data_IF_524647985559
#
_entry.id   IF_524647985559
#
_cell.length_a   1.000
_cell.length_b   1.000
_cell.length_c   1.000
_cell.angle_alpha   90.00
_cell.angle_beta   90.00
_cell.angle_gamma   90.00
#
_symmetry.space_group_name_H-M   'P 1'
#
loop_
_entity.id
_entity.type
_entity.pdbx_description
1 polymer ?
#
# COMPACT_ATOMS: atom_id res chain seq x y z
N UNK A 1 -24.04 63.87 -31.92
CA UNK A 1 -25.27 62.98 -30.72
C UNK A 1 -24.84 62.28 -30.52
N UNK A 2 -24.07 61.29 -29.86
CA UNK A 2 -24.35 59.77 -29.17
C UNK A 2 -24.98 58.68 -30.42
N UNK A 3 -24.39 57.48 -30.00
CA UNK A 3 -23.41 57.12 -29.38
C UNK A 3 -24.00 55.40 -29.12
N UNK A 4 -23.40 54.09 -28.78
CA UNK A 4 -23.21 53.13 -28.49
C UNK A 4 -23.62 51.36 -29.51
N UNK A 5 -23.28 50.31 -29.47
CA UNK A 5 -22.44 49.70 -28.80
C UNK A 5 -22.27 48.67 -28.85
N UNK A 6 -20.91 48.28 -29.36
CA UNK A 6 -20.22 46.76 -29.88
C UNK A 6 -20.17 45.60 -28.64
N UNK A 7 -20.99 44.60 -28.95
CA UNK A 7 -21.06 43.56 -27.63
C UNK A 7 -20.42 42.39 -28.45
N UNK A 8 -19.37 42.31 -28.35
CA UNK A 8 -17.99 40.56 -28.43
C UNK A 8 -18.34 40.24 -26.96
N UNK A 9 -19.07 38.57 -27.25
CA UNK A 9 -19.31 37.78 -26.25
C UNK A 9 -17.97 37.27 -26.34
N UNK A 10 -16.78 37.42 -25.14
CA UNK A 10 -15.53 36.15 -24.93
C UNK A 10 -16.76 34.90 -23.90
N UNK A 11 -16.21 34.03 -24.29
CA UNK A 11 -16.63 32.93 -23.77
C UNK A 11 -14.87 32.54 -22.75
N UNK A 12 -16.04 32.30 -21.23
CA UNK A 12 -14.95 32.36 -20.22
C UNK A 12 -15.15 30.56 -20.16
N UNK A 13 -13.80 30.16 -20.54
CA UNK A 13 -13.33 28.39 -20.48
C UNK A 13 -12.69 28.28 -18.66
N UNK A 14 -13.73 27.34 -18.33
CA UNK A 14 -13.53 27.27 -16.99
C UNK A 14 -12.41 26.74 -16.83
N UNK A 15 -11.16 26.98 -16.42
CA UNK A 15 -9.90 25.88 -15.82
C UNK A 15 -9.79 25.84 -14.72
N UNK A 16 -11.07 25.10 -14.20
CA UNK A 16 -11.19 24.52 -13.07
C UNK A 16 -10.91 22.78 -12.43
N UNK A 17 -10.97 22.49 -13.70
CA UNK A 17 -10.96 20.59 -13.54
C UNK A 17 -9.70 20.30 -13.56
N UNK A 18 -8.67 20.90 -13.77
CA UNK A 18 -6.84 20.28 -13.80
C UNK A 18 -6.60 20.40 -12.24
N UNK A 19 -6.70 21.01 -11.57
CA UNK A 19 -6.34 21.26 -10.16
C UNK A 19 -6.65 20.04 -8.98
N UNK A 20 -7.93 19.69 -9.44
CA UNK A 20 -8.67 18.57 -8.68
C UNK A 20 -8.06 16.68 -8.50
N UNK A 21 -7.10 16.91 -9.26
CA UNK A 21 -6.45 15.41 -10.13
C UNK A 21 -5.29 15.76 -9.31
N UNK A 22 -4.78 16.74 -9.07
CA UNK A 22 -3.36 17.10 -8.70
C UNK A 22 -3.59 17.36 -6.96
N UNK A 23 -4.69 17.56 -6.27
CA UNK A 23 -4.89 17.59 -5.16
C UNK A 23 -5.48 16.08 -4.60
N UNK A 24 -5.83 14.91 -5.00
CA UNK A 24 -6.21 14.03 -4.67
C UNK A 24 -4.72 13.00 -4.13
N UNK A 25 -4.12 12.79 -4.78
CA UNK A 25 -2.79 12.23 -4.48
C UNK A 25 -1.83 13.10 -3.53
N UNK A 26 -2.18 14.48 -3.34
CA UNK A 26 -1.36 14.96 -2.57
C UNK A 26 -2.09 15.24 -1.21
N UNK A 27 -3.51 15.25 -1.15
CA UNK A 27 -4.34 15.02 -0.29
C UNK A 27 -4.31 13.42 0.52
N UNK A 28 -4.55 12.26 -0.13
CA UNK A 28 -4.25 11.30 0.47
C UNK A 28 -2.63 11.25 0.79
N UNK A 29 -1.44 11.84 0.35
CA UNK A 29 -0.28 11.78 1.22
C UNK A 29 -0.18 12.52 2.18
N UNK A 30 -1.06 13.33 2.50
CA UNK A 30 -1.32 14.23 3.65
C UNK A 30 -1.67 13.45 4.65
N UNK A 31 -3.01 13.16 4.41
CA UNK A 31 -3.75 12.07 5.38
C UNK A 31 -2.69 11.10 6.12
N UNK A 32 -2.31 9.95 5.04
CA UNK A 32 -1.15 9.56 5.42
C UNK A 32 -0.22 10.16 6.31
N UNK A 33 0.28 10.94 5.81
CA UNK A 33 1.64 11.69 6.97
C UNK A 33 0.96 12.29 8.06
N UNK A 34 -0.04 12.36 8.79
CA UNK A 34 -0.55 12.92 9.72
C UNK A 34 -0.65 12.01 10.59
N UNK A 35 -1.02 11.07 10.87
CA UNK A 35 -1.16 10.02 11.44
C UNK A 35 -0.20 9.25 12.14
N UNK A 36 1.16 9.69 11.59
CA UNK A 36 2.78 9.37 11.94
C UNK A 36 3.92 10.84 11.70
N UNK A 37 3.75 11.99 12.80
CA UNK A 37 4.64 12.23 13.51
C UNK A 37 4.44 13.63 14.20
N UNK A 38 5.19 14.49 14.98
CA UNK A 38 5.20 15.41 15.91
C UNK A 38 5.72 16.70 14.73
N UNK A 39 5.32 17.91 15.30
CA UNK A 39 5.57 19.00 14.68
C UNK A 39 6.83 19.27 13.90
N UNK A 40 6.65 19.42 12.57
CA UNK A 40 7.72 19.75 11.49
C UNK A 40 6.94 20.32 10.84
N UNK A 41 7.29 21.71 10.82
CA UNK A 41 6.61 23.15 9.83
C UNK A 41 6.98 22.26 8.70
N UNK A 42 6.00 23.05 7.68
CA UNK A 42 5.67 22.62 6.37
C UNK A 42 6.24 24.22 5.50
N UNK A 43 6.84 24.69 6.11
CA UNK A 43 8.22 26.01 5.34
C UNK A 43 9.03 25.14 5.42
N UNK A 44 9.57 24.19 5.48
CA UNK A 44 10.99 23.76 5.12
C UNK A 44 10.70 22.87 3.66
N UNK A 45 9.82 22.31 3.16
CA UNK A 45 9.80 21.50 2.05
C UNK A 45 9.56 22.71 0.79
N UNK A 46 9.07 23.71 1.38
CA UNK A 46 9.05 24.93 -0.03
C UNK A 46 10.95 25.45 -0.15
N UNK A 47 11.80 25.39 1.17
CA UNK A 47 12.47 26.51 0.61
C UNK A 47 13.76 25.50 -0.11
N UNK A 48 13.69 23.91 -0.70
CA UNK A 48 14.65 23.69 -1.46
C UNK A 48 14.15 23.80 -2.60
N UNK A 49 13.02 24.05 -3.16
CA UNK A 49 13.02 24.67 -4.51
C UNK A 49 13.22 25.92 -5.02
N UNK A 50 13.47 27.16 -4.38
CA UNK A 50 13.92 28.38 -4.52
C UNK A 50 15.60 28.24 -5.16
N UNK A 51 15.80 27.68 -6.27
CA UNK A 51 17.34 28.13 -7.18
C UNK A 51 17.65 29.61 -7.12
N UNK A 52 19.01 29.54 -6.35
CA UNK A 52 19.28 30.76 -6.47
C UNK A 52 19.98 31.23 -7.88
N UNK A 53 20.14 32.39 -8.66
CA UNK A 53 20.77 32.70 -9.22
C UNK A 53 21.59 33.50 -9.04
N UNK A 54 23.24 33.59 -9.52
CA UNK A 54 24.56 33.87 -8.94
C UNK A 54 24.15 35.62 -9.21
N UNK A 55 24.53 36.22 -7.91
CA UNK A 55 24.43 37.43 -8.22
C UNK A 55 25.69 38.12 -8.99
N UNK A 56 25.90 39.17 -9.96
CA UNK A 56 26.81 39.62 -10.40
C UNK A 56 27.11 40.96 -9.54
N UNK A 57 28.52 41.50 -9.92
CA UNK A 57 28.87 42.64 -8.65
C UNK A 57 27.78 43.67 -9.35
N UNK A 58 27.84 44.67 -8.13
CA UNK A 58 28.20 46.00 -8.54
C UNK A 58 27.32 47.32 -7.57
N UNK A 59 28.46 47.24 -6.27
CA UNK A 59 28.76 48.76 -5.87
C UNK A 59 27.99 49.78 -5.67
N UNK A 60 27.62 50.07 -4.06
CA UNK A 60 27.30 51.43 -3.85
C UNK A 60 25.67 52.46 -4.19
N UNK A 61 25.64 53.18 -2.44
CA UNK A 61 26.16 53.66 -1.83
C UNK A 61 24.81 54.25 -0.89
N UNK A 62 25.66 54.68 0.43
CA UNK A 62 25.07 55.09 2.02
C UNK A 62 23.77 55.94 1.69
N UNK A 63 22.91 55.81 2.56
CA UNK A 63 21.78 56.49 3.44
C UNK A 63 21.21 58.08 3.28
N UNK A 64 19.97 58.53 4.51
CA UNK A 64 19.22 58.88 4.17
C UNK A 64 18.36 59.99 4.43
N UNK A 65 16.91 59.93 4.28
CA UNK A 65 16.06 61.25 5.41
C UNK A 65 14.74 61.26 5.24
N UNK A 66 13.94 61.89 6.15
CA UNK A 66 12.68 62.38 6.34
C UNK A 66 11.53 61.66 5.73
N UNK A 67 10.54 61.22 6.17
CA UNK A 67 9.59 62.05 6.84
C UNK A 67 8.10 62.02 6.39
N UNK A 68 6.87 61.12 6.58
CA UNK A 68 6.18 61.83 8.51
C UNK A 68 5.35 61.09 8.36
N UNK A 69 4.84 60.55 9.80
CA UNK A 69 3.97 60.77 10.56
C UNK A 69 2.30 59.57 9.87
N UNK A 70 1.81 58.85 10.94
CA UNK A 70 1.32 59.17 12.31
C UNK A 70 0.70 57.45 13.01
N UNK A 71 1.84 57.25 14.03
CA UNK A 71 1.28 57.73 15.23
C UNK A 71 -0.28 56.73 15.72
N UNK A 72 0.23 55.51 16.82
CA UNK A 72 0.60 55.06 17.94
C UNK A 72 -1.15 54.99 18.42
N UNK A 73 -1.32 54.52 19.26
CA UNK A 73 -0.70 53.26 20.26
C UNK A 73 -1.64 52.15 21.09
N UNK A 74 -1.19 50.92 21.12
CA UNK A 74 -1.87 49.97 22.69
C UNK A 74 -2.29 51.31 23.46
N UNK A 75 -3.42 50.35 24.43
CA UNK A 75 -3.61 49.35 25.35
C UNK A 75 -4.54 49.24 26.03
N UNK A 76 -5.01 47.87 26.47
CA UNK A 76 -5.81 47.47 27.08
C UNK A 76 -6.43 47.72 28.33
N UNK A 77 -7.84 47.32 29.03
CA UNK A 77 -8.14 46.93 29.88
C UNK A 77 -9.95 46.38 30.08
N UNK A 78 -9.72 45.42 30.86
CA UNK A 78 -11.23 44.30 31.14
C UNK A 78 -11.93 45.17 31.59
N UNK A 79 -13.44 44.50 31.66
CA UNK A 79 -14.69 44.89 33.03
C UNK A 79 -15.74 44.10 32.09
N UNK A 80 -16.19 42.81 32.25
CA UNK A 80 -17.63 42.58 32.63
C UNK A 80 -19.48 42.46 32.73
N UNK A 81 -20.06 41.73 32.28
CA UNK A 81 -21.13 41.62 32.34
C UNK A 81 -22.46 41.98 31.99
N UNK A 82 -23.56 42.09 31.66
CA UNK A 82 -24.82 40.81 32.03
C UNK A 82 -25.75 40.07 30.47
N UNK A 83 -25.79 39.12 30.50
CA UNK A 83 -26.88 38.13 31.18
C UNK A 83 -28.07 38.08 30.19
N UNK A 84 -29.10 37.73 29.58
CA UNK A 84 -29.36 35.80 30.31
C UNK A 84 -30.52 35.65 29.36
N UNK A 85 -30.40 34.58 28.31
CA UNK A 85 -32.02 33.80 28.93
C UNK A 85 -32.43 32.83 27.09
N UNK A 86 -32.71 31.90 27.16
CA UNK A 86 -32.92 30.15 27.81
C UNK A 86 -33.25 29.51 26.88
N UNK A 87 -32.62 28.36 26.48
CA UNK A 87 -32.62 26.96 26.67
C UNK A 87 -34.05 25.79 26.65
N UNK A 88 -34.22 24.93 26.85
CA UNK A 88 -33.06 23.83 26.97
C UNK A 88 -33.62 22.02 25.91
N UNK A 89 -32.62 21.26 26.37
CA UNK A 89 -32.98 19.37 26.96
C UNK A 89 -33.20 19.02 25.27
N UNK A 90 -32.59 17.76 25.14
CA UNK A 90 -32.24 16.06 26.04
C UNK A 90 -31.00 15.35 25.55
N UNK A 91 -29.98 14.38 26.84
CA UNK A 91 -29.50 13.72 26.57
C UNK A 91 -29.83 12.59 27.88
N UNK A 92 -29.66 11.33 27.37
CA UNK A 92 -29.78 9.86 27.98
C UNK A 92 -28.48 9.38 28.95
N UNK A 93 -28.56 8.96 30.49
CA UNK A 93 -27.27 8.95 31.02
C UNK A 93 -27.11 7.24 30.50
N UNK A 94 -25.70 6.56 31.54
CA UNK A 94 -24.99 5.14 31.95
C UNK A 94 -25.61 4.59 32.42
N UNK A 95 -25.93 3.01 32.71
CA UNK A 95 -26.68 2.55 33.88
C UNK A 95 -25.16 2.19 34.93
N UNK A 96 -25.79 2.63 35.91
CA UNK A 96 -25.27 2.20 37.39
C UNK A 96 -25.18 0.59 37.84
N UNK A 97 -24.18 0.00 38.54
CA UNK A 97 -24.66 -1.07 39.45
C UNK A 97 -25.37 -1.32 40.68
N UNK A 98 -25.65 -2.30 40.67
CA UNK A 98 -26.67 -2.49 42.11
C UNK A 98 -26.51 -3.97 42.96
N UNK A 99 -25.89 -4.52 43.75
CA UNK A 99 -25.13 -5.14 44.51
C UNK A 99 -26.41 -5.88 45.46
N UNK A 100 -26.29 -7.36 46.25
CA UNK A 100 -26.66 -8.02 47.05
C UNK A 100 -26.84 -9.39 46.83
N UNK A 101 -26.60 -10.49 47.39
CA UNK A 101 -25.71 -10.91 48.94
C UNK A 101 -24.87 -12.17 49.35
N UNK A 102 -24.36 -12.56 50.27
CA UNK A 102 -23.31 -13.12 50.50
C UNK A 102 -23.60 -14.80 51.11
N UNK A 103 -22.54 -15.57 50.98
CA UNK A 103 -22.38 -16.72 51.98
C UNK A 103 -20.73 -17.27 51.09
N UNK A 104 -19.98 -17.21 52.29
CA UNK A 104 -18.59 -16.87 53.41
C UNK A 104 -17.60 -18.16 53.29
N UNK A 105 -16.75 -17.74 53.97
CA UNK A 105 -14.94 -18.26 54.58
C UNK A 105 -14.03 -18.30 53.81
N UNK A 106 -13.00 -17.09 53.99
CA UNK A 106 -12.29 -17.33 55.23
C UNK A 106 -11.25 -18.43 55.52
N UNK A 107 -9.94 -18.35 55.19
CA UNK A 107 -8.84 -17.10 55.40
C UNK A 107 -7.18 -17.06 54.80
N UNK A 108 -6.46 -15.91 54.42
CA UNK A 108 -5.33 -15.85 54.75
C UNK A 108 -4.30 -16.12 53.81
N UNK A 109 -3.49 -15.63 53.54
CA UNK A 109 -2.26 -15.41 52.81
C UNK A 109 -1.30 -15.34 54.09
N UNK A 110 -0.17 -15.99 54.13
CA UNK A 110 1.28 -15.55 54.18
C UNK A 110 2.20 -17.00 53.82
N UNK A 111 3.48 -16.11 53.03
CA UNK A 111 4.60 -17.12 52.62
C UNK A 111 4.99 -16.86 51.31
N UNK A 112 5.88 -16.08 51.01
CA UNK A 112 7.20 -15.46 50.56
C UNK A 112 7.69 -16.02 49.00
N UNK A 113 8.44 -15.63 48.62
CA UNK A 113 8.90 -15.51 47.59
C UNK A 113 9.87 -16.44 47.77
N UNK A 114 10.91 -17.34 47.34
CA UNK A 114 12.04 -17.39 46.87
C UNK A 114 12.22 -18.98 46.20
N UNK A 115 13.41 -19.01 44.95
CA UNK A 115 13.95 -19.86 44.64
C UNK A 115 12.97 -20.47 43.31
N UNK A 116 12.98 -19.21 42.77
CA UNK A 116 13.16 -19.27 41.21
C UNK A 116 15.01 -19.47 40.97
N UNK A 117 15.71 -20.44 40.80
CA UNK A 117 17.10 -21.12 39.88
C UNK A 117 17.16 -22.01 40.98
N UNK A 118 17.27 -23.38 40.05
CA UNK A 118 17.65 -24.74 39.67
C UNK A 118 17.46 -25.52 38.21
N UNK A 119 17.29 -24.70 36.85
CA UNK A 119 17.92 -25.82 35.95
C UNK A 119 19.14 -25.95 35.76
N UNK A 120 19.39 -27.23 35.51
CA UNK A 120 20.46 -27.83 34.95
C UNK A 120 20.53 -29.07 36.06
N UNK A 121 20.13 -30.11 35.19
CA UNK A 121 20.89 -31.52 34.57
C UNK A 121 20.26 -32.70 36.37
N UNK A 122 19.82 -33.65 36.16
CA UNK A 122 20.10 -34.72 36.34
C UNK A 122 19.49 -36.04 35.12
N UNK A 123 20.32 -36.54 34.47
CA UNK A 123 19.97 -38.06 33.92
C UNK A 123 19.91 -39.06 34.75
N UNK A 124 18.72 -39.42 34.95
CA UNK A 124 18.50 -40.71 35.89
C UNK A 124 18.08 -41.56 34.65
N UNK A 125 18.60 -42.68 34.40
CA UNK A 125 18.13 -44.19 34.12
C UNK A 125 16.93 -44.78 34.62
N UNK A 126 15.34 -44.41 34.07
CA UNK A 126 14.77 -45.75 34.43
C UNK A 126 13.99 -46.71 34.02
N UNK A 127 13.84 -47.79 34.53
CA UNK A 127 13.69 -49.25 34.15
C UNK A 127 12.49 -49.65 32.91
N UNK A 128 12.83 -50.18 31.81
CA UNK A 128 11.90 -50.66 31.13
C UNK A 128 11.14 -51.59 32.21
N UNK A 129 10.18 -51.41 31.91
CA UNK A 129 8.55 -52.19 32.01
C UNK A 129 7.44 -51.53 32.25
N UNK A 130 6.21 -51.63 30.74
CA UNK A 130 4.95 -51.60 30.87
C UNK A 130 4.53 -50.49 30.27
N UNK A 131 4.64 -50.31 29.05
CA UNK A 131 3.97 -49.16 28.08
C UNK A 131 3.05 -49.98 27.28
N UNK A 132 1.93 -50.36 28.20
CA UNK A 132 0.77 -50.27 27.35
C UNK A 132 0.17 -49.97 26.33
N UNK A 133 0.87 -50.80 24.95
CA UNK A 133 0.64 -49.96 23.72
C UNK A 133 -0.73 -50.41 23.40
N UNK A 134 -1.83 -49.87 23.31
CA UNK A 134 -3.05 -50.05 22.77
C UNK A 134 -3.55 -48.46 23.02
N UNK A 135 -3.25 -47.10 23.13
CA UNK A 135 -3.87 -45.99 23.20
C UNK A 135 -4.02 -45.60 21.36
N UNK A 136 -4.70 -46.30 20.82
CA UNK A 136 -4.92 -45.39 18.90
C UNK A 136 -4.81 -44.02 19.52
N UNK A 137 -3.80 -43.71 18.18
CA UNK A 137 -3.51 -42.61 18.30
C UNK A 137 -4.90 -41.70 17.54
N UNK A 138 -4.75 -39.99 18.57
CA UNK A 138 -5.76 -39.10 18.27
C UNK A 138 -6.42 -39.28 16.62
N UNK A 139 -7.48 -39.93 16.04
CA UNK A 139 -7.79 -39.57 14.95
C UNK A 139 -8.18 -37.96 14.52
N UNK A 140 -7.31 -37.71 13.42
CA UNK A 140 -7.25 -36.36 12.83
C UNK A 140 -9.10 -35.99 12.59
N UNK A 141 -9.46 -35.08 12.94
CA UNK A 141 -10.78 -34.45 12.67
C UNK A 141 -10.83 -32.98 11.82
N UNK A 142 -11.28 -32.76 10.70
CA UNK A 142 -11.85 -31.61 10.07
C UNK A 142 -13.46 -31.57 9.88
N UNK A 143 -13.63 -30.59 10.58
CA UNK A 143 -15.32 -30.78 10.14
C UNK A 143 -15.55 -28.98 10.05
N UNK A 144 -16.14 -28.10 9.06
CA UNK A 144 -16.21 -27.02 9.37
C UNK A 144 -18.15 -26.73 9.10
N UNK A 145 -18.94 -25.88 9.32
CA UNK A 145 -20.40 -25.55 9.91
C UNK A 145 -20.43 -23.99 8.96
N UNK A 146 -20.94 -24.28 8.10
CA UNK A 146 -20.85 -22.88 7.37
C UNK A 146 -21.90 -22.18 7.18
N UNK A 147 -23.54 -22.72 8.09
CA UNK A 147 -24.52 -22.66 8.02
C UNK A 147 -24.65 -21.29 9.12
N UNK A 148 -23.98 -21.10 9.62
CA UNK A 148 -23.91 -19.98 10.83
C UNK A 148 -23.79 -18.72 9.64
N UNK A 149 -25.09 -17.77 9.34
CA UNK A 149 -25.08 -16.78 9.29
C UNK A 149 -24.05 -15.79 9.33
N UNK A 150 -23.37 -15.38 10.55
CA UNK A 150 -22.61 -14.84 11.77
C UNK A 150 -21.06 -15.16 11.26
N UNK A 151 -20.76 -16.59 11.33
CA UNK A 151 -19.23 -16.93 11.05
C UNK A 151 -19.23 -18.26 10.65
N UNK A 152 -17.97 -18.46 10.16
CA UNK A 152 -17.89 -20.03 9.57
C UNK A 152 -17.22 -20.92 11.34
N UNK A 153 -17.37 -22.42 11.33
CA UNK A 153 -16.70 -22.52 12.44
C UNK A 153 -15.97 -23.51 11.73
N UNK A 154 -14.90 -23.67 12.36
CA UNK A 154 -13.85 -25.45 11.83
C UNK A 154 -13.55 -25.73 13.31
N UNK A 155 -13.49 -27.25 13.20
CA UNK A 155 -12.74 -27.74 14.08
C UNK A 155 -12.18 -28.81 13.31
N UNK A 156 -11.09 -28.83 13.84
CA UNK A 156 -9.50 -29.34 13.80
C UNK A 156 -8.53 -29.70 14.74
N UNK A 157 -8.84 -31.13 14.89
CA UNK A 157 -8.21 -32.59 15.35
C UNK A 157 -7.36 -33.31 15.31
N UNK A 158 -6.00 -33.46 16.15
CA UNK A 158 -4.68 -34.10 15.42
C UNK A 158 -3.35 -33.01 15.08
N UNK A 159 -2.62 -33.32 14.58
CA UNK A 159 -1.61 -32.39 14.05
C UNK A 159 -1.72 -31.63 13.05
N UNK A 160 -1.69 -30.47 13.46
CA UNK A 160 -2.13 -29.20 12.81
C UNK A 160 -1.20 -27.90 12.48
N UNK A 161 -0.93 -27.89 11.16
CA UNK A 161 0.26 -27.25 10.47
C UNK A 161 -0.26 -26.08 9.69
N UNK A 162 0.53 -24.81 9.60
CA UNK A 162 -0.29 -23.74 8.65
C UNK A 162 1.46 -23.59 8.09
N UNK A 163 1.19 -23.16 6.88
CA UNK A 163 1.72 -22.58 5.53
C UNK A 163 1.00 -21.15 5.38
N UNK A 164 1.55 -20.26 6.33
CA UNK A 164 1.01 -18.31 6.55
C UNK A 164 1.35 -17.99 4.88
N UNK A 165 2.21 -18.26 4.47
CA UNK A 165 2.55 -17.60 2.85
C UNK A 165 1.54 -17.74 2.02
N UNK A 166 1.29 -19.25 1.96
CA UNK A 166 0.41 -20.11 0.86
C UNK A 166 -1.15 -19.59 1.38
N UNK A 167 -1.12 -19.28 2.83
CA UNK A 167 -2.69 -19.22 3.43
C UNK A 167 -3.60 -20.79 3.33
N UNK A 168 -2.78 -21.68 4.08
CA UNK A 168 -2.97 -23.10 3.81
C UNK A 168 -3.04 -23.57 5.10
N UNK A 169 -4.04 -24.69 5.75
CA UNK A 169 -3.54 -25.27 7.00
C UNK A 169 -3.72 -26.65 6.69
N UNK A 170 -3.16 -27.84 7.36
CA UNK A 170 -3.05 -29.48 7.03
C UNK A 170 -3.80 -30.02 8.34
N UNK A 171 -4.38 -30.75 8.29
CA UNK A 171 -4.81 -31.69 9.27
C UNK A 171 -4.16 -33.21 9.11
N UNK A 172 -3.18 -33.50 9.50
CA UNK A 172 -2.77 -34.72 8.95
C UNK A 172 -3.19 -36.13 10.33
N UNK A 173 -3.80 -37.15 9.37
CA UNK A 173 -3.47 -38.02 10.04
C UNK A 173 -2.69 -38.71 10.08
N UNK A 174 -2.48 -39.63 11.07
CA UNK A 174 -1.38 -40.82 10.86
C UNK A 174 -1.40 -41.86 9.72
N UNK A 175 -0.93 -42.08 9.30
CA UNK A 175 -0.68 -42.94 7.92
C UNK A 175 -1.39 -44.10 8.02
N UNK A 176 -1.89 -44.60 9.50
CA UNK A 176 -3.56 -46.00 9.19
C UNK A 176 -4.71 -45.47 9.11
N UNK A 177 -4.46 -44.31 9.25
CA UNK A 177 -6.63 -44.19 8.95
C UNK A 177 -7.07 -44.21 7.94
N UNK A 178 -7.33 -44.92 7.00
CA UNK A 178 -7.87 -44.77 5.82
C UNK A 178 -9.25 -43.69 5.64
N UNK A 179 -9.75 -43.18 6.55
CA UNK A 179 -10.10 -42.23 6.32
C UNK A 179 -9.90 -40.92 6.06
N UNK A 180 -9.75 -40.89 4.22
CA UNK A 180 -10.00 -39.71 3.93
C UNK A 180 -11.66 -39.17 3.99
N UNK A 181 -11.88 -37.88 4.18
CA UNK A 181 -13.30 -38.05 4.15
C UNK A 181 -13.55 -37.01 2.77
N UNK A 182 -14.63 -37.26 1.58
CA UNK A 182 -14.76 -36.97 0.44
C UNK A 182 -14.56 -35.51 0.29
N UNK A 183 -14.96 -34.63 1.13
CA UNK A 183 -15.02 -33.20 1.30
C UNK A 183 -13.09 -32.98 1.90
N UNK A 184 -11.76 -33.86 2.01
CA UNK A 184 -10.88 -33.20 2.93
C UNK A 184 -10.47 -31.83 2.65
N UNK A 185 -10.65 -30.81 1.76
CA UNK A 185 -10.45 -29.71 1.60
C UNK A 185 -11.41 -28.72 1.74
N UNK A 186 -11.28 -27.81 2.33
CA UNK A 186 -12.56 -26.26 2.04
C UNK A 186 -11.57 -24.84 2.54
N UNK A 187 -12.08 -24.02 1.89
CA UNK A 187 -11.46 -22.99 1.86
C UNK A 187 -12.77 -21.67 2.71
N UNK A 188 -12.35 -20.92 3.38
CA UNK A 188 -12.58 -20.05 3.95
C UNK A 188 -11.99 -18.64 3.79
N UNK A 189 -12.82 -17.62 4.53
CA UNK A 189 -12.28 -16.42 4.62
C UNK A 189 -12.09 -16.22 6.27
N UNK A 190 -10.51 -16.16 6.79
CA UNK A 190 -10.67 -16.57 8.45
C UNK A 190 -10.98 -15.03 9.14
N UNK A 191 -12.47 -14.26 8.90
CA UNK A 191 -12.58 -13.48 9.19
C UNK A 191 -14.34 -13.66 10.38
N UNK A 192 -14.27 -13.18 11.48
CA UNK A 192 -15.38 -13.87 12.33
C UNK A 192 -16.82 -13.35 11.95
N UNK A 193 -16.99 -12.08 11.08
CA UNK A 193 -18.15 -11.28 10.83
C UNK A 193 -18.44 -11.49 8.93
N UNK A 194 -19.02 -12.45 9.00
CA UNK A 194 -19.09 -13.22 7.84
C UNK A 194 -20.17 -11.97 6.88
N UNK A 195 -21.19 -10.76 7.80
CA UNK A 195 -21.78 -10.14 7.35
C UNK A 195 -21.30 -9.00 7.04
N UNK A 196 -20.22 -8.87 7.35
CA UNK A 196 -19.35 -7.60 7.20
C UNK A 196 -18.61 -7.47 5.64
N UNK A 197 -19.70 -7.23 4.25
CA UNK A 197 -18.86 -7.76 3.05
C UNK A 197 -17.94 -6.95 2.77
N UNK A 198 -17.89 -5.52 3.19
CA UNK A 198 -16.35 -5.21 2.44
C UNK A 198 -15.16 -5.85 3.36
N UNK A 199 -15.09 -5.68 4.71
CA UNK A 199 -14.14 -6.77 5.18
C UNK A 199 -13.64 -7.93 4.83
N UNK A 200 -14.99 -8.85 4.60
CA UNK A 200 -14.66 -10.05 3.90
C UNK A 200 -14.56 -10.25 2.41
N UNK A 201 -14.90 -8.58 2.00
CA UNK A 201 -14.10 -9.30 0.60
C UNK A 201 -12.46 -8.34 0.73
N UNK A 202 -12.14 -7.84 1.97
CA UNK A 202 -10.36 -7.89 2.10
C UNK A 202 -9.47 -8.96 2.53
N UNK A 203 -10.35 -10.07 3.17
CA UNK A 203 -10.09 -11.01 3.84
C UNK A 203 -9.22 -12.18 3.04
N UNK A 204 -8.06 -12.20 3.21
CA UNK A 204 -7.35 -13.48 2.43
C UNK A 204 -8.19 -15.03 2.38
N UNK A 205 -8.15 -15.52 1.47
CA UNK A 205 -8.42 -16.83 1.52
C UNK A 205 -7.82 -17.88 2.29
N UNK A 206 -8.16 -18.47 2.90
CA UNK A 206 -7.22 -19.73 3.69
C UNK A 206 -8.07 -21.01 3.30
N UNK A 207 -6.78 -21.68 2.74
CA UNK A 207 -7.82 -23.42 2.08
C UNK A 207 -7.84 -24.31 3.23
N UNK A 208 -8.06 -25.36 3.98
CA UNK A 208 -7.82 -26.04 5.06
C UNK A 208 -7.65 -27.34 4.40
N UNK A 209 -7.00 -28.45 4.28
CA UNK A 209 -6.74 -29.72 4.06
C UNK A 209 -7.13 -31.06 5.19
N UNK A 210 -7.56 -31.65 5.13
CA UNK A 210 -7.21 -33.19 5.78
C UNK A 210 -5.92 -34.10 5.23
N UNK A 211 -5.43 -33.74 4.05
CA UNK A 211 -4.18 -34.19 3.99
C UNK A 211 -2.90 -33.52 4.31
N UNK A 212 -1.69 -34.45 4.57
CA UNK A 212 -0.57 -33.69 4.51
C UNK A 212 -0.30 -33.14 2.88
N UNK A 213 0.92 -32.08 2.53
CA UNK A 213 1.08 -31.25 1.63
C UNK A 213 1.43 -32.09 0.75
N UNK A 214 0.66 -32.22 -0.54
CA UNK A 214 0.87 -33.14 -1.74
C UNK A 214 2.04 -32.45 -2.49
N UNK A 215 2.41 -33.60 -3.36
CA UNK A 215 3.81 -32.69 -4.19
C UNK A 215 3.75 -31.57 -4.94
N UNK A 216 2.62 -31.22 -4.70
CA UNK A 216 1.92 -29.66 -6.02
C UNK A 216 1.69 -28.91 -4.69
N UNK A 217 1.43 -29.43 -3.15
CA UNK A 217 1.36 -28.02 -2.14
C UNK A 217 2.48 -27.44 -1.30
N UNK A 218 3.54 -28.63 -1.80
CA UNK A 218 5.18 -28.36 -1.57
C UNK A 218 5.71 -27.20 -2.41
N UNK A 219 5.28 -27.31 -3.67
CA UNK A 219 5.71 -26.54 -5.02
C UNK A 219 5.00 -25.28 -4.27
N UNK A 220 5.75 -23.73 -3.59
CA UNK A 220 4.97 -22.46 -3.33
C UNK A 220 3.61 -22.36 -4.56
N UNK A 221 2.41 -21.51 -4.05
CA UNK A 221 1.90 -21.32 -5.04
C UNK A 221 2.56 -20.01 -6.16
N UNK A 222 2.94 -19.64 -7.38
CA UNK A 222 2.81 -18.91 -8.41
C UNK A 222 2.90 -17.28 -7.83
N UNK A 223 3.60 -16.92 -7.61
CA UNK A 223 3.61 -15.22 -7.37
C UNK A 223 2.93 -14.58 -8.28
N UNK A 224 1.76 -13.69 -7.72
CA UNK A 224 0.11 -13.11 -8.48
C UNK A 224 1.20 -11.75 -8.72
N UNK A 225 1.06 -11.24 -9.76
CA UNK A 225 1.81 -10.06 -10.51
C UNK A 225 0.60 -8.99 -10.92
N UNK A 226 0.61 -7.70 -10.79
CA UNK A 226 -0.52 -7.00 -11.37
C UNK A 226 0.35 -6.23 -11.91
N UNK A 227 -0.36 -5.88 -13.54
CA UNK A 227 0.17 -5.08 -14.22
C UNK A 227 -1.05 -3.81 -14.87
N UNK A 228 0.05 -2.47 -14.92
CA UNK A 228 -1.23 -1.28 -14.64
C UNK A 228 -0.72 -0.97 -16.14
N UNK A 229 -1.96 -1.08 -17.20
CA UNK A 229 -1.63 -0.32 -18.62
C UNK A 229 -2.54 0.35 -19.31
N UNK A 230 -1.73 1.00 -19.51
CA UNK A 230 -2.47 2.82 -20.04
C UNK A 230 -2.47 2.80 -21.85
N UNK A 231 -3.45 3.76 -21.88
CA UNK A 231 -4.16 3.69 -23.03
C UNK A 231 -3.68 5.22 -24.26
N UNK A 232 -3.23 6.14 -23.55
CA UNK A 232 -2.90 7.49 -23.97
C UNK A 232 -1.29 7.91 -24.11
N UNK A 233 -0.98 7.90 -23.13
CA UNK A 233 0.66 8.48 -22.91
C UNK A 233 1.44 7.77 -21.85
N UNK A 234 2.28 6.95 -21.96
CA UNK A 234 3.26 6.14 -21.23
C UNK A 234 2.52 4.91 -21.54
N UNK A 235 2.21 5.15 -22.39
CA UNK A 235 1.42 3.26 -22.41
C UNK A 235 2.79 2.62 -23.30
N UNK A 236 2.43 0.75 -22.83
CA UNK A 236 3.52 -0.11 -22.83
C UNK A 236 2.84 -0.53 -24.71
N UNK A 237 4.04 -0.10 -25.95
CA UNK A 237 3.34 -0.39 -26.98
C UNK A 237 3.12 -1.75 -27.24
N UNK A 238 4.46 -2.41 -26.86
CA UNK A 238 4.48 -4.10 -26.72
C UNK A 238 3.37 -4.54 -25.29
N UNK A 239 2.35 -4.39 -24.76
CA UNK A 239 2.32 -4.46 -23.75
C UNK A 239 1.62 -6.32 -23.99
N UNK A 240 1.69 -6.97 -25.05
CA UNK A 240 1.23 -8.27 -24.90
C UNK A 240 2.70 -9.28 -24.53
N UNK A 241 3.71 -8.66 -24.99
CA UNK A 241 5.20 -9.28 -24.84
C UNK A 241 5.79 -8.95 -23.85
N UNK A 242 5.15 -8.16 -22.93
CA UNK A 242 5.73 -7.68 -21.15
C UNK A 242 4.71 -8.89 -20.68
N UNK A 243 3.43 -8.97 -20.98
CA UNK A 243 2.75 -9.66 -19.67
C UNK A 243 3.33 -10.80 -20.13
N UNK A 244 3.85 -11.68 -21.24
CA UNK A 244 4.16 -12.74 -21.68
C UNK A 244 5.22 -13.12 -20.85
N UNK A 245 6.32 -12.21 -20.97
CA UNK A 245 7.47 -12.33 -19.98
C UNK A 245 7.34 -12.12 -18.93
N UNK A 246 6.58 -11.87 -18.66
CA UNK A 246 5.88 -12.03 -16.66
C UNK A 246 5.62 -13.41 -16.41
N UNK A 247 4.74 -13.63 -17.34
CA UNK A 247 4.19 -14.91 -17.37
C UNK A 247 5.58 -16.24 -17.64
N UNK A 248 6.13 -15.99 -18.58
CA UNK A 248 7.06 -16.73 -19.09
C UNK A 248 8.03 -17.47 -17.63
N UNK A 249 8.48 -16.08 -16.89
CA UNK A 249 9.23 -16.32 -16.02
C UNK A 249 8.48 -17.08 -14.39
N UNK A 250 7.13 -17.10 -14.96
CA UNK A 250 6.65 -18.00 -13.28
C UNK A 250 5.52 -17.14 -12.52
N UNK A 251 4.95 -15.79 -12.96
CA UNK A 251 4.53 -14.77 -12.48
C UNK A 251 2.89 -15.57 -12.99
N UNK A 252 1.58 -15.30 -12.02
CA UNK A 252 0.22 -15.40 -12.46
C UNK A 252 0.06 -14.05 -13.01
N UNK A 253 -0.14 -13.44 -13.85
CA UNK A 253 -0.34 -11.83 -14.56
C UNK A 253 -1.88 -11.64 -14.37
N UNK A 254 -1.72 -10.50 -14.13
CA UNK A 254 -3.21 -9.67 -13.94
C UNK A 254 -2.91 -8.38 -15.01
N UNK A 255 -3.20 -8.24 -16.08
CA UNK A 255 -3.86 -7.20 -16.87
C UNK A 255 -4.53 -6.49 -16.44
N UNK A 256 -4.26 -4.91 -15.95
CA UNK A 256 -5.19 -4.11 -15.51
C UNK A 256 -4.91 -2.84 -16.39
N UNK A 257 -6.44 -2.50 -17.18
CA UNK A 257 -6.05 -1.54 -17.64
C UNK A 257 -7.25 0.14 -17.32
N UNK A 258 -7.06 0.85 -17.60
CA UNK A 258 -7.80 1.82 -16.97
C UNK A 258 -9.41 1.43 -16.53
N UNK A 259 -9.92 0.59 -17.10
CA UNK A 259 -11.14 0.49 -17.01
C UNK A 259 -11.48 -0.58 -15.57
N UNK A 260 -10.10 -1.15 -15.20
CA UNK A 260 -10.37 -1.82 -14.15
C UNK A 260 -10.40 -1.15 -12.78
N UNK A 261 -10.12 0.47 -12.79
CA UNK A 261 -10.43 1.00 -11.53
C UNK A 261 -11.39 2.01 -11.93
N UNK A 262 -12.72 1.51 -12.27
CA UNK A 262 -13.82 1.94 -12.72
C UNK A 262 -14.89 1.01 -10.90
N UNK A 263 -14.84 -0.37 -11.00
CA UNK A 263 -14.67 -0.96 -9.86
C UNK A 263 -13.38 -0.69 -8.67
N UNK A 264 -13.59 0.22 -7.29
CA UNK A 264 -12.51 0.78 -6.49
C UNK A 264 -12.63 -1.09 -5.59
N UNK A 265 -13.35 -1.36 -5.36
CA UNK A 265 -13.75 -2.59 -4.34
C UNK A 265 -13.17 -3.67 -5.23
N UNK A 266 -13.35 -3.54 -6.41
CA UNK A 266 -12.84 -5.44 -6.81
C UNK A 266 -11.21 -4.84 -7.00
N UNK A 267 -11.21 -3.67 -8.07
CA UNK A 267 -9.57 -3.50 -7.81
C UNK A 267 -8.74 -3.67 -7.15
N UNK A 268 -8.82 -3.10 -5.82
CA UNK A 268 -8.21 -3.37 -4.27
C UNK A 268 -8.49 -4.69 -3.84
N UNK A 269 -9.41 -5.57 -4.10
CA UNK A 269 -9.45 -6.56 -3.71
C UNK A 269 -8.32 -7.40 -4.99
N UNK A 270 -8.42 -7.01 -6.02
CA UNK A 270 -7.11 -7.90 -7.10
C UNK A 270 -5.76 -7.24 -6.55
N UNK A 271 -5.58 -5.96 -6.44
CA UNK A 271 -3.76 -6.17 -5.53
C UNK A 271 -4.21 -6.05 -4.38
N UNK A 272 -4.78 -6.39 -3.49
CA UNK A 272 -4.08 -7.03 -2.29
C UNK A 272 -3.86 -8.51 -2.49
N UNK A 273 -4.32 -9.10 -3.63
CA UNK A 273 -4.40 -10.28 -3.72
C UNK A 273 -2.68 -10.81 -4.57
N UNK A 274 -2.17 -9.29 -4.99
CA UNK A 274 -0.69 -9.54 -5.85
C UNK A 274 0.22 -9.99 -4.68
N UNK A 275 1.34 -10.31 -4.89
CA UNK A 275 2.81 -10.34 -4.70
C UNK A 275 3.37 -9.31 -5.02
N UNK A 276 3.08 -8.84 -6.44
CA UNK A 276 3.96 -7.63 -7.09
C UNK A 276 2.98 -6.48 -8.15
N UNK A 277 3.35 -5.22 -8.44
CA UNK A 277 3.00 -4.57 -9.13
C UNK A 277 3.72 -3.68 -9.99
N UNK A 278 3.35 -3.56 -11.25
CA UNK A 278 4.83 -2.84 -12.21
C UNK A 278 3.54 -2.14 -12.70
N UNK A 279 4.25 -0.77 -13.20
CA UNK A 279 3.85 0.20 -13.73
C UNK A 279 4.03 0.84 -14.56
N UNK A 280 4.43 1.68 -15.70
CA UNK A 280 4.93 2.65 -15.87
C UNK A 280 4.45 4.05 -14.80
N UNK A 281 5.38 4.79 -14.66
CA UNK A 281 5.27 6.21 -14.04
C UNK A 281 4.07 6.62 -14.35
N UNK A 282 3.27 6.78 -13.33
CA UNK A 282 2.09 7.59 -13.29
C UNK A 282 1.27 7.58 -12.34
N UNK A 283 -0.24 8.35 -12.31
CA UNK A 283 -1.35 8.21 -10.90
C UNK A 283 -2.05 6.57 -10.59
N UNK A 284 -1.67 5.70 -11.80
CA UNK A 284 -2.09 4.25 -11.79
C UNK A 284 -1.21 3.70 -10.83
N UNK A 285 0.35 3.93 -10.59
CA UNK A 285 0.76 3.42 -9.42
C UNK A 285 0.47 3.56 -8.09
N UNK A 286 -0.49 4.56 -7.97
CA UNK A 286 -1.31 4.70 -6.18
C UNK A 286 -1.60 3.91 -5.74
N UNK A 287 -2.19 2.80 -6.36
CA UNK A 287 -2.84 1.97 -6.05
C UNK A 287 -1.93 0.73 -5.10
N UNK A 288 -0.44 0.85 -5.28
CA UNK A 288 0.23 0.20 -4.30
C UNK A 288 0.07 0.76 -2.99
N UNK A 289 -0.77 1.36 -2.42
CA UNK A 289 -1.46 1.43 -1.63
C UNK A 289 -2.30 -0.41 -0.67
N UNK A 290 -3.11 -0.76 -1.75
CA UNK A 290 -3.42 -2.27 -1.62
C UNK A 290 -2.74 -3.32 -1.73
N UNK A 291 -1.84 -3.23 -1.90
CA UNK A 291 -0.61 -4.34 -1.93
C UNK A 291 -0.37 -4.94 -0.62
N UNK A 292 -0.16 -6.34 -0.32
CA UNK A 292 0.12 -6.31 1.11
C UNK A 292 1.56 -6.09 1.45
N UNK A 293 1.80 -6.31 3.04
CA UNK A 293 2.88 -6.04 3.47
C UNK A 293 4.15 -7.14 2.78
N UNK A 294 5.03 -6.31 2.65
CA UNK A 294 6.42 -7.00 1.27
C UNK A 294 6.34 -7.44 0.65
N UNK A 295 4.63 -6.65 -0.62
CA UNK A 295 4.87 -6.53 -1.59
C UNK A 295 6.11 -5.72 -2.78
N UNK A 296 5.88 -5.66 -3.70
CA UNK A 296 6.92 -5.31 -4.45
C UNK A 296 6.47 -4.26 -5.31
N UNK A 297 6.97 -3.22 -5.14
CA UNK A 297 5.87 -1.94 -6.71
C UNK A 297 7.38 -1.45 -7.84
N UNK A 298 6.96 -1.93 -9.06
CA UNK A 298 7.89 -1.69 -9.26
C UNK A 298 7.64 -0.38 -10.35
N UNK A 299 8.17 0.59 -10.73
CA UNK A 299 8.38 1.71 -11.31
C UNK A 299 8.90 1.45 -12.53
N UNK A 300 8.53 1.59 -13.58
CA UNK A 300 8.84 1.49 -15.12
C UNK A 300 9.19 3.42 -15.20
N UNK A 301 10.50 3.88 -15.54
CA UNK A 301 10.57 5.08 -15.41
C UNK A 301 10.54 5.49 -16.93
N UNK A 302 10.30 6.97 -17.21
CA UNK A 302 10.01 6.76 -19.10
C UNK A 302 11.50 7.53 -19.44
N UNK A 303 11.64 7.65 -20.33
CA UNK A 303 13.17 8.49 -20.40
C UNK A 303 12.88 9.86 -20.69
N UNK A 304 14.09 10.52 -20.62
CA UNK A 304 14.59 11.93 -20.13
C UNK A 304 14.68 12.28 -19.08
N UNK A 305 15.59 12.10 -18.73
CA UNK A 305 16.49 12.36 -16.95
C UNK A 305 15.17 12.43 -16.12
N UNK A 306 14.14 11.27 -16.21
CA UNK A 306 13.19 11.09 -15.42
C UNK A 306 13.56 10.60 -13.97
N UNK A 307 14.65 10.05 -13.96
CA UNK A 307 14.46 9.21 -12.63
C UNK A 307 14.49 9.96 -11.31
N UNK A 308 15.15 11.05 -11.07
CA UNK A 308 15.21 11.57 -9.86
C UNK A 308 13.87 12.46 -9.64
N UNK A 309 13.21 12.67 -10.75
CA UNK A 309 11.36 13.85 -10.46
C UNK A 309 10.69 11.92 -10.40
N UNK A 310 10.42 11.00 -10.55
CA UNK A 310 9.96 9.79 -10.59
C UNK A 310 10.32 9.19 -9.32
N UNK A 311 11.45 9.49 -8.95
CA UNK A 311 12.29 8.40 -7.59
C UNK A 311 11.31 9.30 -6.27
N UNK A 312 11.23 10.96 -6.31
CA UNK A 312 11.09 11.52 -5.32
C UNK A 312 9.32 11.47 -5.08
N UNK A 313 8.61 11.21 -5.73
CA UNK A 313 7.31 10.89 -6.20
C UNK A 313 6.99 9.30 -5.28
N UNK A 314 7.33 8.25 -5.55
CA UNK A 314 7.61 7.06 -4.97
C UNK A 314 8.60 6.01 -4.46
N UNK A 315 9.69 6.38 -5.14
CA UNK A 315 10.91 5.30 -4.34
C UNK A 315 11.16 5.70 -3.20
N UNK A 316 11.00 7.09 -2.78
CA UNK A 316 10.74 7.41 -1.37
C UNK A 316 10.08 6.83 -0.66
N UNK A 317 8.63 7.20 -0.91
CA UNK A 317 7.43 6.76 -0.47
C UNK A 317 6.91 5.59 0.05
N UNK A 318 7.47 4.11 -1.05
CA UNK A 318 6.96 2.97 -1.28
C UNK A 318 7.80 2.16 -0.14
N UNK A 319 9.28 1.99 0.44
CA UNK A 319 9.64 1.68 1.37
C UNK A 319 8.76 2.17 2.50
N UNK A 320 8.42 3.20 2.86
CA UNK A 320 7.98 3.34 4.35
C UNK A 320 6.14 2.50 4.72
N UNK A 321 5.73 2.40 3.22
CA UNK A 321 4.57 1.90 3.32
C UNK A 321 4.72 0.16 3.45
N UNK A 322 6.16 -0.27 3.93
CA UNK A 322 6.10 -1.36 4.26
C UNK A 322 6.39 -2.30 2.95
N UNK A 323 6.74 -1.51 1.33
CA UNK A 323 6.64 -2.87 0.60
C UNK A 323 8.24 -2.37 0.19
N UNK A 324 8.24 -3.58 -0.83
CA UNK A 324 9.77 -2.93 -1.55
C UNK A 324 9.56 -2.78 -3.08
N UNK A 325 10.84 -1.55 -3.29
CA UNK A 325 10.54 -0.53 -4.46
C UNK A 325 11.48 -0.94 -5.36
N UNK A 326 11.18 -1.42 -7.06
CA UNK A 326 12.40 -1.46 -8.21
C UNK A 326 11.94 -0.40 -9.16
N UNK A 327 13.06 -0.29 -10.17
CA UNK A 327 13.16 0.82 -10.89
C UNK A 327 13.68 0.24 -12.31
N UNK A 328 12.65 0.62 -13.00
CA UNK A 328 13.41 -0.04 -14.55
C UNK A 328 12.91 1.01 -15.53
N UNK A 329 14.24 1.97 -15.56
CA UNK A 329 14.69 3.09 -16.26
C UNK A 329 14.73 2.78 -18.42
N UNK A 330 13.96 3.16 -18.58
CA UNK A 330 13.64 3.35 -20.15
C UNK A 330 14.88 4.01 -20.59
N UNK A 331 15.45 3.08 -22.02
CA UNK A 331 16.64 3.75 -22.42
C UNK A 331 16.23 4.44 -24.01
N UNK A 332 16.78 5.08 -24.60
CA UNK A 332 16.42 5.84 -25.44
C UNK A 332 16.12 5.20 -27.14
N UNK A 333 16.38 3.94 -26.55
CA UNK A 333 15.73 3.17 -27.57
C UNK A 333 14.62 2.23 -27.39
N UNK A 334 14.24 2.46 -26.05
CA UNK A 334 12.70 2.26 -25.56
C UNK A 334 11.71 3.51 -25.60
N UNK A 335 12.12 4.49 -25.86
CA UNK A 335 11.26 5.29 -25.67
C UNK A 335 10.82 5.53 -27.48
N UNK A 336 9.68 5.98 -27.23
CA UNK A 336 8.71 6.20 -29.10
C UNK A 336 8.89 8.09 -29.13
N UNK A 337 9.91 8.84 -28.50
CA UNK A 337 10.12 9.69 -28.87
C UNK A 337 11.57 9.55 -29.97
N UNK A 338 12.02 8.84 -30.53
CA UNK A 338 13.00 8.39 -31.26
C UNK A 338 12.46 8.81 -32.77
N UNK A 339 10.83 8.00 -32.77
CA UNK A 339 9.71 8.30 -33.95
C UNK A 339 9.76 9.21 -34.33
N UNK A 340 9.84 10.18 -33.48
CA UNK A 340 9.24 11.89 -33.64
C UNK A 340 10.34 13.16 -33.93
N UNK A 341 11.36 12.92 -32.77
CA UNK A 341 12.68 13.56 -32.99
C UNK A 341 13.73 13.13 -33.49
N UNK A 342 14.73 13.87 -34.14
CA UNK A 342 16.08 13.14 -34.65
C UNK A 342 16.78 13.10 -33.45
N UNK A 343 17.90 11.95 -33.53
CA UNK A 343 18.79 11.78 -32.83
C UNK A 343 19.48 12.25 -32.55
N UNK A 344 20.14 13.50 -32.84
CA UNK A 344 21.39 14.73 -32.29
C UNK A 344 20.07 15.43 -31.38
N UNK A 345 18.29 15.86 -31.70
CA UNK A 345 17.81 16.54 -30.80
C UNK A 345 17.66 16.89 -29.33
N UNK A 346 17.93 17.74 -28.82
CA UNK A 346 17.89 18.14 -27.08
C UNK A 346 17.72 17.07 -26.37
N UNK A 347 16.04 16.23 -26.80
CA UNK A 347 15.29 15.27 -26.52
C UNK A 347 16.37 14.29 -26.17
N UNK A 348 17.35 13.56 -26.97
CA UNK A 348 18.18 13.07 -26.62
C UNK A 348 19.59 13.46 -26.21
N UNK A 349 20.15 14.35 -26.69
CA UNK A 349 21.69 14.46 -26.47
C UNK A 349 21.13 15.42 -25.41
N UNK A 350 20.62 16.59 -24.80
CA UNK A 350 20.55 17.05 -23.71
C UNK A 350 19.21 17.16 -22.97
N UNK A 351 18.88 15.95 -22.35
CA UNK A 351 17.23 15.95 -21.93
C UNK A 351 17.31 17.10 -20.66
N UNK A 352 18.17 17.57 -19.97
CA UNK A 352 17.84 18.77 -18.86
C UNK A 352 18.30 20.06 -19.13
N UNK A 353 18.37 20.05 -20.59
CA UNK A 353 17.82 21.62 -21.26
C UNK A 353 16.17 22.01 -21.32
N UNK A 354 15.43 20.74 -21.73
CA UNK A 354 13.99 20.90 -21.85
C UNK A 354 13.90 20.88 -20.13
N UNK A 355 13.96 20.02 -19.23
CA UNK A 355 13.67 20.49 -17.92
C UNK A 355 13.86 22.35 -17.36
N UNK A 356 14.91 22.41 -17.55
CA UNK A 356 15.30 23.94 -17.66
C UNK A 356 13.97 25.23 -18.32
N UNK A 357 13.55 24.73 -19.18
CA UNK A 357 12.16 24.76 -19.93
C UNK A 357 11.06 25.42 -19.17
N UNK A 358 11.18 24.33 -18.15
CA UNK A 358 9.94 24.51 -16.91
C UNK A 358 9.21 23.34 -17.30
N UNK A 359 8.40 23.05 -16.00
CA UNK A 359 7.50 21.81 -15.87
C UNK A 359 6.61 21.52 -17.05
N UNK A 360 5.89 22.68 -17.34
CA UNK A 360 5.26 22.29 -18.56
C UNK A 360 5.87 22.17 -19.60
N UNK A 361 6.78 22.27 -20.14
CA UNK A 361 7.29 21.47 -21.35
C UNK A 361 8.06 20.22 -21.04
N UNK A 362 8.53 19.83 -20.01
CA UNK A 362 8.96 18.73 -19.50
C UNK A 362 7.63 17.37 -19.35
N UNK A 363 6.53 17.82 -18.75
CA UNK A 363 5.48 17.47 -19.33
C UNK A 363 4.89 16.93 -20.40
N UNK A 364 4.96 17.69 -21.41
CA UNK A 364 4.37 17.72 -22.82
C UNK A 364 5.30 16.90 -23.27
N UNK A 365 6.88 16.80 -22.66
CA UNK A 365 7.59 16.01 -23.93
C UNK A 365 7.61 14.43 -23.19
N UNK A 366 8.09 14.29 -21.84
CA UNK A 366 8.27 13.51 -21.80
C UNK A 366 7.61 12.52 -20.46
N UNK A 367 6.25 12.99 -20.08
CA UNK A 367 5.11 12.67 -19.96
C UNK A 367 3.98 12.08 -20.52
N UNK A 368 3.72 13.27 -21.28
CA UNK A 368 2.45 12.73 -22.36
C UNK A 368 2.85 12.79 -24.22
N UNK A 369 4.06 13.36 -24.03
CA UNK A 369 4.64 12.84 -25.22
C UNK A 369 4.95 11.67 -25.87
N UNK A 370 5.35 10.83 -24.88
CA UNK A 370 5.86 9.11 -25.33
C UNK A 370 5.19 8.37 -24.76
N UNK A 371 5.13 7.34 -25.20
CA UNK A 371 4.87 5.91 -24.96
C UNK A 371 6.52 4.95 -24.89
N UNK A 372 6.46 3.83 -24.05
CA UNK A 372 7.78 3.14 -23.78
C UNK A 372 7.75 1.51 -24.57
N UNK A 373 8.13 1.34 -25.43
CA UNK A 373 8.79 -0.25 -25.93
C UNK A 373 9.70 -0.94 -25.40
N UNK A 374 9.67 -1.52 -24.64
CA UNK A 374 10.14 -2.68 -23.24
C UNK A 374 11.19 -3.23 -24.27
N UNK A 375 12.53 -3.33 -23.63
CA UNK A 375 13.28 -4.59 -23.91
C UNK A 375 13.06 -5.40 -23.48
N UNK A 376 12.49 -6.50 -23.84
CA UNK A 376 11.94 -7.55 -23.22
C UNK A 376 13.11 -8.38 -22.24
N UNK A 377 14.00 -8.34 -23.02
CA UNK A 377 15.39 -9.00 -22.05
C UNK A 377 15.69 -8.77 -21.52
N UNK A 378 15.40 -7.18 -21.07
CA UNK A 378 16.41 -6.75 -19.76
C UNK A 378 14.97 -6.77 -18.57
N UNK A 379 13.39 -6.56 -19.40
CA UNK A 379 12.49 -6.35 -18.72
C UNK A 379 12.65 -7.94 -18.03
N UNK A 380 12.50 -8.88 -18.67
CA UNK A 380 12.61 -10.31 -18.42
C UNK A 380 13.69 -10.72 -16.89
N UNK A 381 14.34 -10.30 -17.51
CA UNK A 381 15.76 -9.93 -16.16
C UNK A 381 15.25 -9.61 -14.52
N UNK A 382 15.06 -8.16 -14.91
CA UNK A 382 14.52 -7.80 -13.85
C UNK A 382 13.23 -8.27 -13.31
N UNK A 383 12.41 -9.37 -13.89
CA UNK A 383 10.90 -9.96 -13.43
C UNK A 383 11.65 -11.28 -13.01
N UNK A 384 12.82 -11.55 -13.30
CA UNK A 384 12.95 -13.06 -12.52
C UNK A 384 14.05 -12.31 -11.02
N UNK A 385 14.44 -11.74 -11.33
CA UNK A 385 14.91 -10.83 -9.85
C UNK A 385 13.69 -10.66 -9.28
N UNK A 386 12.74 -9.77 -9.11
CA UNK A 386 11.96 -10.16 -8.34
C UNK A 386 11.15 -11.16 -8.40
N UNK A 387 10.88 -12.29 -9.28
CA UNK A 387 10.45 -13.10 -9.04
C UNK A 387 11.56 -14.19 -7.83
N UNK A 388 12.87 -14.40 -7.98
CA UNK A 388 13.62 -15.09 -7.04
C UNK A 388 12.82 -14.09 -5.54
N UNK A 389 12.98 -13.05 -5.53
CA UNK A 389 13.27 -12.24 -4.24
C UNK A 389 11.97 -12.49 -3.66
N UNK A 390 10.76 -12.56 -4.21
CA UNK A 390 9.29 -13.27 -3.02
C UNK A 390 8.79 -14.76 -3.36
N UNK A 391 9.73 -15.57 -3.68
CA UNK A 391 9.36 -16.94 -3.85
C UNK A 391 10.53 -17.20 -2.63
N UNK A 392 11.75 -16.94 -2.44
CA UNK A 392 12.66 -16.82 -1.36
C UNK A 392 12.03 -16.26 0.11
N UNK A 393 11.51 -15.25 0.02
CA UNK A 393 11.05 -14.77 1.26
C UNK A 393 9.69 -15.38 2.36
#
# INVERSE_FOLDING_TARGET
MTAGGNESSKKVVSGGALAVWLLLPLVVLVVLKTDCLPQVTVRQLFAQFSFTQPAADGSANKVPSSGTESATQQQAVDVARLKSAHDPVVGAPPPTASSNEMAAGVADANGDLKNQTELLAMNGERDDSGVNSDVAAPRSKLSCNFSFYRMNICAMEGDVRTHGKVGTVYVVSPSDDSYRPENGTVTIRPYPRKWEKLTMQLAREVTIRSSGPGAADMAPPRPRLVMLLRRHSRALTNEAEAVAAAAEVGFEVVAAGPEAVRDMAHFAEVVNSCDVMVGVHGAGLTNMVFLPHNGTAMQIIPWGEMKWPCWSIFGETVPDMGLRYVEYEATAEETTLKDVYPRDHPVFTNPVSIHKQGFDQLWKIFLDGQNVTLDINRFRGVMQQIYQDVTVT
#
